data_IF_275643589919
#
_entry.id   IF_275643589919
#
_cell.length_a   1.000
_cell.length_b   1.000
_cell.length_c   1.000
_cell.angle_alpha   90.00
_cell.angle_beta   90.00
_cell.angle_gamma   90.00
#
_symmetry.space_group_name_H-M   'P 1'
#
loop_
_entity.id
_entity.type
_entity.pdbx_description
1 polymer ?
#
# COMPACT_ATOMS: atom_id res chain seq x y z
N UNK A 1 15.41 10.37 -5.04
CA UNK A 1 15.41 11.56 -4.18
C UNK A 1 15.58 11.32 -2.82
N UNK A 2 16.61 11.57 -2.39
CA UNK A 2 17.22 11.50 -1.50
C UNK A 2 16.67 12.30 0.04
N UNK A 3 16.81 12.20 1.38
CA UNK A 3 16.50 13.06 2.59
C UNK A 3 17.76 13.44 3.40
N UNK A 4 17.38 14.59 4.41
CA UNK A 4 18.61 14.65 5.00
C UNK A 4 19.51 15.71 4.54
N UNK A 5 20.64 16.37 5.06
CA UNK A 5 21.02 17.95 5.11
C UNK A 5 22.29 16.69 3.93
N UNK A 6 22.49 15.83 4.30
CA UNK A 6 24.18 15.12 3.38
C UNK A 6 22.81 13.96 2.63
N UNK A 7 21.72 13.33 2.41
CA UNK A 7 21.40 13.44 1.52
C UNK A 7 21.07 11.08 1.98
N UNK A 8 21.45 11.38 3.20
CA UNK A 8 21.94 9.69 4.07
C UNK A 8 20.71 9.28 4.45
N UNK A 9 19.58 10.03 4.98
CA UNK A 9 18.50 10.19 6.05
C UNK A 9 16.96 9.37 5.12
N UNK A 10 17.24 8.43 4.46
CA UNK A 10 16.78 7.80 3.64
C UNK A 10 16.34 8.52 2.23
N UNK A 11 14.75 8.78 2.07
CA UNK A 11 14.04 9.64 0.63
C UNK A 11 12.80 9.22 0.10
N UNK A 12 12.43 9.79 -0.67
CA UNK A 12 11.52 9.38 -1.92
C UNK A 12 11.71 8.82 -3.02
N UNK A 13 11.21 7.68 -3.65
CA UNK A 13 11.38 7.38 -4.86
C UNK A 13 10.02 7.86 -5.90
N UNK A 14 10.01 7.81 -6.88
CA UNK A 14 8.95 7.57 -7.94
C UNK A 14 9.00 6.75 -8.85
N UNK A 15 8.44 5.87 -9.27
CA UNK A 15 8.27 4.93 -10.61
C UNK A 15 7.38 5.80 -11.36
N UNK A 16 7.84 5.87 -12.77
CA UNK A 16 6.78 6.18 -13.52
C UNK A 16 6.65 5.52 -14.91
N UNK A 17 5.36 5.24 -15.33
CA UNK A 17 4.91 4.47 -16.46
C UNK A 17 3.95 4.98 -17.71
N UNK A 18 4.20 5.42 -18.78
CA UNK A 18 3.29 6.62 -19.59
C UNK A 18 4.06 7.85 -19.70
N UNK A 19 3.21 8.75 -20.79
CA UNK A 19 3.46 10.16 -20.47
C UNK A 19 2.39 10.97 -20.62
N UNK A 20 2.37 12.06 -19.88
CA UNK A 20 1.03 13.08 -20.03
C UNK A 20 -0.50 12.53 -19.75
N UNK A 21 -1.13 11.97 -20.59
CA UNK A 21 -2.89 11.85 -20.01
C UNK A 21 -2.68 10.02 -19.53
N UNK A 22 -1.61 9.51 -20.07
CA UNK A 22 -1.83 8.25 -19.82
C UNK A 22 -0.20 8.15 -18.69
N UNK A 23 -0.25 8.89 -18.00
CA UNK A 23 1.37 8.99 -16.95
C UNK A 23 0.74 7.99 -16.03
N UNK A 24 1.66 7.07 -15.15
CA UNK A 24 0.93 6.14 -13.89
C UNK A 24 2.08 7.12 -12.89
N UNK A 25 1.95 7.41 -11.66
CA UNK A 25 3.13 7.32 -10.67
C UNK A 25 3.12 6.80 -9.58
N UNK A 26 3.76 6.24 -9.18
CA UNK A 26 3.83 5.37 -8.04
C UNK A 26 5.05 5.91 -6.68
N UNK A 27 4.67 7.00 -5.79
CA UNK A 27 5.51 7.66 -4.88
C UNK A 27 5.60 6.44 -4.07
N UNK A 28 6.66 6.24 -3.20
CA UNK A 28 7.33 5.16 -1.96
C UNK A 28 8.17 5.86 -1.22
N UNK A 29 7.54 5.92 -0.26
CA UNK A 29 8.57 7.18 0.98
C UNK A 29 9.27 6.30 2.29
N UNK A 30 10.01 6.37 2.33
CA UNK A 30 11.20 6.44 3.11
C UNK A 30 11.84 7.23 3.86
N UNK A 31 11.24 8.35 3.80
CA UNK A 31 11.82 9.67 4.28
C UNK A 31 12.23 9.51 5.65
N UNK A 32 12.97 10.47 6.37
CA UNK A 32 12.72 10.96 7.37
C UNK A 32 11.39 11.20 8.16
N UNK A 33 11.27 11.48 9.50
CA UNK A 33 10.20 12.58 9.90
C UNK A 33 9.42 13.86 9.03
N UNK A 34 10.26 14.52 9.32
CA UNK A 34 9.96 15.85 8.46
C UNK A 34 9.82 16.95 9.80
N UNK A 35 10.02 16.76 10.37
CA UNK A 35 10.17 17.92 12.02
C UNK A 35 8.39 17.44 12.25
N UNK A 36 7.60 18.75 12.93
CA UNK A 36 6.53 19.12 13.43
C UNK A 36 5.28 18.94 12.58
N UNK A 37 5.85 18.31 11.00
CA UNK A 37 5.09 18.39 10.42
C UNK A 37 4.77 16.79 9.69
N UNK A 38 5.62 15.82 10.25
CA UNK A 38 5.91 14.96 9.67
C UNK A 38 4.67 13.51 9.95
N UNK A 39 4.59 13.03 8.85
CA UNK A 39 3.12 12.23 9.50
C UNK A 39 4.16 10.61 10.08
N UNK A 40 3.44 9.98 10.79
CA UNK A 40 3.70 8.61 11.07
C UNK A 40 3.60 7.53 9.80
N UNK A 41 4.61 7.45 9.02
CA UNK A 41 3.77 6.73 7.72
C UNK A 41 5.28 5.99 6.84
N UNK A 42 6.42 5.48 7.99
CA UNK A 42 6.90 4.74 7.36
C UNK A 42 6.87 4.10 6.04
N UNK A 43 7.31 3.59 4.95
CA UNK A 43 7.18 2.77 4.00
C UNK A 43 5.92 3.30 3.63
N UNK A 44 5.34 4.03 3.27
CA UNK A 44 3.92 4.50 2.89
C UNK A 44 3.99 4.47 1.36
N UNK A 45 3.57 4.13 0.34
CA UNK A 45 3.24 4.91 -1.40
C UNK A 45 1.71 5.01 -1.58
N UNK A 46 1.75 5.64 -2.12
CA UNK A 46 0.49 6.62 -3.38
C UNK A 46 0.73 6.50 -4.79
N UNK A 47 -0.22 5.91 -5.13
CA UNK A 47 -0.67 5.84 -6.75
C UNK A 47 -1.11 6.74 -7.52
N UNK A 48 -1.10 7.28 -8.25
CA UNK A 48 -1.52 8.46 -9.47
C UNK A 48 -1.47 7.65 -11.39
N UNK A 49 -2.80 7.72 -11.42
CA UNK A 49 -2.78 7.09 -12.44
C UNK A 49 -3.75 8.33 -13.31
N UNK A 50 -3.13 9.02 -14.79
CA UNK A 50 -3.81 9.44 -15.49
C UNK A 50 -4.24 11.07 -14.90
N UNK A 51 -3.45 11.79 -13.94
CA UNK A 51 -3.64 12.74 -13.08
C UNK A 51 -4.57 12.77 -11.93
N UNK A 52 -5.16 11.83 -11.76
CA UNK A 52 -5.62 11.08 -10.62
C UNK A 52 -5.18 10.40 -9.52
N UNK A 53 -5.40 10.93 -8.28
CA UNK A 53 -4.95 9.97 -7.25
C UNK A 53 -5.67 8.71 -6.69
N UNK A 54 -4.91 7.54 -7.39
CA UNK A 54 -5.71 6.39 -6.53
C UNK A 54 -5.66 5.68 -5.34
N UNK A 55 -4.44 5.67 -5.10
CA UNK A 55 -4.45 5.58 -3.86
C UNK A 55 -3.30 5.99 -2.87
N UNK A 56 -4.59 7.10 -1.99
CA UNK A 56 -4.14 8.38 -1.45
C UNK A 56 -3.69 8.26 -0.58
N UNK A 57 -3.13 9.56 -0.19
CA UNK A 57 -2.66 10.52 0.94
C UNK A 57 -3.66 11.32 1.47
N UNK A 58 -3.82 11.34 2.73
CA UNK A 58 -4.76 12.14 3.31
C UNK A 58 -4.47 13.65 3.41
N UNK A 59 -3.57 13.38 3.56
CA UNK A 59 -2.61 14.83 4.09
C UNK A 59 -2.56 15.57 5.01
N UNK A 60 -3.21 16.67 5.18
CA UNK A 60 -2.83 17.64 6.71
C UNK A 60 -5.04 17.80 6.66
N UNK A 61 -5.26 17.96 8.13
CA UNK A 61 -6.63 18.31 8.37
C UNK A 61 -6.65 19.77 8.63
N UNK A 62 -6.48 20.52 7.60
CA UNK A 62 -6.63 22.10 7.08
C UNK A 62 -7.40 22.24 6.40
N UNK A 63 -7.78 23.64 6.60
CA UNK A 63 -8.76 24.70 5.82
C UNK A 63 -8.11 26.26 5.21
N UNK A 64 -7.54 26.36 4.77
CA UNK A 64 -6.38 27.28 4.74
C UNK A 64 -7.26 28.55 4.08
N UNK A 65 -7.26 29.35 5.29
CA UNK A 65 -7.73 30.66 4.59
C UNK A 65 -8.86 30.63 5.42
N UNK A 66 -9.82 29.86 6.10
CA UNK A 66 -11.02 29.74 6.51
C UNK A 66 -11.24 29.89 8.22
N UNK A 67 -11.95 30.83 8.36
CA UNK A 67 -11.34 31.39 9.03
C UNK A 67 -12.63 30.75 10.34
N UNK A 68 -13.35 30.13 10.03
CA UNK A 68 -14.62 29.23 10.69
C UNK A 68 -13.95 27.77 11.05
N UNK A 69 -12.77 27.51 10.11
CA UNK A 69 -12.44 26.19 10.57
C UNK A 69 -10.88 26.54 11.24
N UNK A 70 -11.30 27.20 12.60
CA UNK A 70 -10.21 27.32 13.57
C UNK A 70 -8.74 27.83 13.41
N UNK A 71 -9.53 29.41 12.37
CA UNK A 71 -8.63 30.27 11.60
C UNK A 71 -7.85 30.25 10.55
N UNK A 72 -8.49 28.66 9.66
CA UNK A 72 -7.46 28.25 9.13
C UNK A 72 -5.62 27.59 9.85
N UNK A 73 -5.69 27.58 10.43
CA UNK A 73 -4.91 26.57 11.28
C UNK A 73 -5.50 24.94 11.20
N UNK A 74 -4.27 24.65 11.41
CA UNK A 74 -3.84 22.51 11.89
C UNK A 74 -5.29 22.35 12.86
N UNK A 75 -6.12 21.41 12.40
CA UNK A 75 -7.00 20.99 13.40
C UNK A 75 -6.46 19.86 14.14
N UNK A 76 -7.43 19.75 15.04
CA UNK A 76 -6.96 18.56 16.52
C UNK A 76 -7.12 17.28 15.36
N UNK A 77 -7.85 17.14 15.04
CA UNK A 77 -8.15 15.82 13.48
C UNK A 77 -6.28 15.83 12.88
N UNK A 78 -5.79 16.98 12.29
CA UNK A 78 -4.23 16.65 11.51
C UNK A 78 -3.56 15.77 12.58
N UNK A 79 -3.24 15.80 13.89
CA UNK A 79 -2.63 15.02 15.04
C UNK A 79 -3.34 13.55 15.20
N UNK A 80 -4.43 13.78 15.71
CA UNK A 80 -5.45 12.75 16.19
C UNK A 80 -6.11 11.68 14.73
N UNK A 81 -5.46 11.88 13.97
CA UNK A 81 -6.14 10.83 12.74
C UNK A 81 -4.89 11.30 11.12
N UNK A 82 -4.42 12.54 10.79
CA UNK A 82 -4.29 12.68 9.56
C UNK A 82 -3.16 11.63 9.64
N UNK A 83 -2.01 12.54 10.86
CA UNK A 83 -0.76 12.25 11.08
C UNK A 83 -0.25 10.50 11.32
N UNK A 84 -1.99 9.93 11.70
CA UNK A 84 -1.77 8.85 12.43
C UNK A 84 -1.37 7.64 11.58
N UNK A 85 -0.45 6.10 11.67
CA UNK A 85 -0.16 5.32 10.34
C UNK A 85 -1.38 4.69 10.25
N UNK A 86 -2.82 4.79 10.79
CA UNK A 86 -3.79 3.57 9.88
C UNK A 86 -4.88 4.67 9.00
N UNK A 87 -4.03 5.99 8.87
CA UNK A 87 -4.61 7.00 7.92
C UNK A 87 -4.12 7.00 6.76
N UNK A 88 -2.83 5.84 6.40
CA UNK A 88 -1.97 5.81 5.28
C UNK A 88 -1.77 4.47 4.79
N UNK A 89 -1.30 4.29 3.50
CA UNK A 89 -0.86 2.89 3.14
C UNK A 89 0.21 2.14 3.51
N UNK A 90 0.39 1.77 4.82
CA UNK A 90 1.72 1.42 5.46
C UNK A 90 1.25 0.33 6.58
N UNK A 91 1.87 -0.40 7.05
CA UNK A 91 1.60 -1.64 8.06
C UNK A 91 1.73 -0.53 9.68
N UNK A 92 0.64 -1.08 10.45
CA UNK A 92 0.04 -0.65 11.36
C UNK A 92 0.43 -1.78 12.36
N UNK A 93 1.02 -1.36 13.28
CA UNK A 93 1.05 -3.26 14.46
C UNK A 93 0.04 -2.42 15.84
N UNK A 94 -0.29 -3.51 16.28
CA UNK A 94 -1.35 -3.35 17.70
C UNK A 94 -1.99 -2.40 17.63
N UNK A 95 -2.69 -1.59 16.30
CA UNK A 95 -3.43 -0.33 16.45
C UNK A 95 -2.54 0.76 16.94
N UNK A 96 -1.09 0.75 16.78
CA UNK A 96 -0.40 1.55 17.19
C UNK A 96 0.09 2.41 16.46
N UNK A 97 0.16 3.80 16.12
CA UNK A 97 1.77 4.47 14.95
C UNK A 97 2.71 4.07 15.42
N UNK A 98 3.51 4.23 14.21
CA UNK A 98 5.10 4.38 13.89
C UNK A 98 5.57 5.19 15.16
N UNK A 99 6.52 4.59 15.83
CA UNK A 99 7.11 5.31 17.57
C UNK A 99 6.33 5.88 18.09
N UNK A 100 5.42 5.19 18.30
CA UNK A 100 4.01 5.19 19.46
C UNK A 100 3.63 6.64 18.95
N UNK A 101 3.61 7.07 18.02
CA UNK A 101 3.38 8.92 17.89
C UNK A 101 4.07 9.62 18.45
N UNK A 102 4.97 9.67 18.57
CA UNK A 102 6.11 10.41 19.30
C UNK A 102 6.88 10.73 18.29
N UNK A 103 6.56 12.29 17.63
CA UNK A 103 7.71 13.14 17.34
C UNK A 103 9.64 13.10 17.95
N UNK A 104 9.93 13.23 18.66
CA UNK A 104 11.16 13.33 19.08
C UNK A 104 11.23 11.74 18.75
N UNK A 105 11.27 10.59 18.71
CA UNK A 105 11.71 9.40 18.88
C UNK A 105 11.39 9.10 17.33
N UNK A 106 10.41 9.14 16.17
CA UNK A 106 10.18 9.42 14.83
C UNK A 106 11.89 10.47 14.04
N UNK A 107 11.90 11.55 15.28
CA UNK A 107 13.20 12.56 13.91
C UNK A 107 14.64 11.57 14.59
N UNK A 108 14.67 10.73 15.64
CA UNK A 108 16.02 9.78 15.67
C UNK A 108 16.11 8.47 13.98
N UNK A 109 15.36 8.47 13.91
CA UNK A 109 15.24 7.18 12.54
C UNK A 109 14.95 7.94 11.43
N UNK A 110 15.10 6.79 10.50
CA UNK A 110 14.59 7.10 9.22
C UNK A 110 14.83 5.55 8.32
N UNK A 111 13.89 5.52 7.17
CA UNK A 111 13.75 4.42 6.77
C UNK A 111 15.19 4.10 5.31
N UNK A 112 15.66 3.07 5.12
CA UNK A 112 16.44 2.57 4.64
C UNK A 112 16.53 1.94 2.75
N UNK A 113 17.15 2.76 2.18
CA UNK A 113 16.81 1.63 0.62
C UNK A 113 17.76 1.07 0.96
N UNK A 114 17.33 -0.15 0.26
CA UNK A 114 18.08 -1.47 0.26
C UNK A 114 18.48 -1.30 -1.15
N UNK A 115 17.72 -1.58 -1.82
CA UNK A 115 18.09 -1.10 -3.73
C UNK A 115 16.88 -0.51 -4.30
N UNK A 116 17.08 0.15 -5.63
CA UNK A 116 16.69 0.68 -6.57
C UNK A 116 17.21 0.46 -8.13
N UNK A 117 15.91 0.18 -9.26
CA UNK A 117 16.31 -0.01 -10.47
C UNK A 117 14.68 0.71 -11.35
N UNK A 118 15.22 1.78 -11.33
CA UNK A 118 14.33 3.20 -12.13
C UNK A 118 14.71 2.96 -13.70
N UNK A 119 15.00 2.56 -14.05
CA UNK A 119 15.93 2.96 -15.27
C UNK A 119 15.03 2.37 -16.95
N UNK A 120 14.86 1.54 -16.44
CA UNK A 120 13.53 0.77 -17.41
C UNK A 120 11.87 1.13 -17.29
N UNK A 121 11.23 2.12 -17.93
CA UNK A 121 10.30 2.26 -17.73
C UNK A 121 8.89 1.40 -17.59
N UNK A 122 9.13 0.07 -18.21
CA UNK A 122 8.18 -0.91 -17.94
C UNK A 122 8.47 -1.72 -16.90
N UNK A 123 9.45 -1.67 -16.36
CA UNK A 123 9.78 -2.35 -15.12
C UNK A 123 10.43 -1.38 -14.11
N UNK A 124 9.86 -1.08 -13.00
CA UNK A 124 10.66 -0.30 -11.69
C UNK A 124 10.46 -1.03 -10.72
N UNK A 125 11.44 -0.93 -9.84
CA UNK A 125 11.43 -1.40 -8.60
C UNK A 125 12.38 -0.67 -7.51
N UNK A 126 11.33 -0.04 -6.11
CA UNK A 126 12.18 0.04 -4.78
C UNK A 126 12.16 -0.84 -3.93
N UNK A 127 13.09 -1.34 -3.00
CA UNK A 127 13.13 -2.02 -1.84
C UNK A 127 13.61 -0.87 -0.70
N UNK A 128 12.89 -1.02 0.35
CA UNK A 128 13.29 -0.12 1.32
C UNK A 128 13.05 -0.85 3.01
N UNK A 129 13.58 -0.72 4.05
CA UNK A 129 13.66 -1.03 5.41
C UNK A 129 13.13 -0.03 6.43
N UNK A 130 12.49 -0.40 7.47
CA UNK A 130 12.54 0.28 8.68
C UNK A 130 12.27 -0.61 9.60
N UNK A 131 13.59 -0.08 10.50
CA UNK A 131 13.66 -1.64 11.99
C UNK A 131 13.61 -0.81 13.41
N UNK A 132 12.49 0.51 13.08
CA UNK A 132 13.00 1.21 14.54
C UNK A 132 11.55 1.67 14.81
N UNK A 133 10.29 1.76 13.96
CA UNK A 133 9.10 2.18 13.97
C UNK A 133 8.41 1.57 14.73
N UNK A 134 8.95 -0.03 15.75
CA UNK A 134 8.01 -0.62 16.58
C UNK A 134 9.39 -1.32 17.28
N UNK A 135 9.19 -1.44 18.32
CA UNK A 135 10.20 -2.25 19.37
C UNK A 135 10.55 -3.53 19.01
N UNK A 136 9.82 -4.04 18.48
CA UNK A 136 9.83 -5.50 18.29
C UNK A 136 9.64 -6.28 16.57
N UNK A 137 8.92 -5.47 16.16
CA UNK A 137 8.52 -5.63 14.47
C UNK A 137 9.46 -4.92 13.53
N UNK A 138 10.48 -5.17 12.86
CA UNK A 138 11.29 -4.36 11.36
C UNK A 138 10.40 -5.42 10.42
N UNK A 139 10.05 -4.39 9.23
CA UNK A 139 9.10 -3.66 8.00
C UNK A 139 10.21 -4.24 6.57
N UNK A 140 10.01 -4.82 6.19
CA UNK A 140 10.82 -4.85 4.52
C UNK A 140 9.44 -4.44 3.69
N UNK A 141 9.51 -3.56 2.64
CA UNK A 141 8.72 -3.20 1.91
C UNK A 141 9.66 -3.48 0.66
N UNK A 142 9.09 -4.08 -0.62
CA UNK A 142 9.56 -3.58 -2.35
C UNK A 142 7.74 -3.02 -2.82
N UNK A 143 8.43 -2.24 -4.02
CA UNK A 143 6.99 -2.35 -4.52
C UNK A 143 7.46 -2.11 -6.23
N UNK A 144 7.10 -2.25 -7.00
CA UNK A 144 6.99 -2.76 -8.65
C UNK A 144 6.24 -1.59 -9.14
N UNK A 145 6.67 -1.29 -10.04
CA UNK A 145 5.96 -0.62 -11.08
C UNK A 145 5.78 -1.54 -12.58
N UNK A 146 5.06 -1.95 -13.05
CA UNK A 146 5.08 -3.30 -14.20
C UNK A 146 4.02 -2.44 -15.12
N UNK A 147 4.98 -2.74 -16.17
CA UNK A 147 3.74 -2.63 -17.62
C UNK A 147 4.21 -4.07 -18.45
N UNK A 148 2.85 -4.87 -18.30
CA UNK A 148 2.85 -5.93 -19.14
C UNK A 148 3.25 -5.89 -20.71
N UNK A 149 3.45 -6.52 -21.85
CA UNK A 149 3.54 -6.62 -23.12
C UNK A 149 2.20 -6.31 -23.77
N UNK A 150 0.83 -6.26 -23.08
CA UNK A 150 -0.25 -5.98 -23.96
C UNK A 150 -0.46 -4.55 -22.60
N UNK A 151 0.25 -4.05 -22.20
CA UNK A 151 0.08 -2.46 -22.18
C UNK A 151 -0.60 -2.34 -20.51
N UNK A 152 -1.15 -3.48 -20.23
CA UNK A 152 -1.23 -3.83 -18.43
C UNK A 152 -0.26 -3.28 -18.03
N UNK A 153 -0.68 -2.09 -16.83
CA UNK A 153 0.03 -1.95 -15.39
C UNK A 153 -0.35 -1.99 -14.29
N UNK A 154 0.57 -2.81 -13.50
CA UNK A 154 0.60 -3.03 -12.36
C UNK A 154 1.53 -2.57 -11.47
N UNK A 155 1.00 -2.62 -10.48
CA UNK A 155 1.67 -2.45 -8.58
C UNK A 155 1.87 -3.38 -8.12
N UNK A 156 3.25 -3.89 -7.98
CA UNK A 156 2.92 -5.73 -6.94
C UNK A 156 3.96 -4.57 -5.62
N UNK A 157 3.27 -5.18 -4.58
CA UNK A 157 3.87 -4.74 -3.16
C UNK A 157 3.90 -6.51 -2.18
N UNK A 158 5.49 -6.56 -2.28
CA UNK A 158 5.56 -7.26 -1.37
C UNK A 158 6.94 -6.87 0.06
N UNK A 159 5.58 -6.99 1.12
CA UNK A 159 5.74 -6.42 2.51
C UNK A 159 5.96 -7.64 3.25
N UNK A 160 6.97 -7.55 4.13
CA UNK A 160 7.25 -8.67 5.06
C UNK A 160 7.41 -7.61 6.66
N UNK A 161 6.73 -8.14 7.57
CA UNK A 161 6.74 -7.58 8.81
C UNK A 161 7.36 -8.99 9.46
N UNK A 162 9.27 -9.01 10.16
CA UNK A 162 9.50 -9.45 10.96
C UNK A 162 9.63 -9.30 12.57
N UNK A 163 9.37 -10.07 13.33
CA UNK A 163 9.24 -10.18 14.41
C UNK A 163 9.22 -12.02 15.01
N UNK A 164 9.53 -12.10 16.57
CA UNK A 164 9.59 -13.01 16.98
C UNK A 164 8.42 -13.23 17.81
N UNK A 165 7.27 -12.78 18.06
CA UNK A 165 6.32 -12.93 18.85
C UNK A 165 5.29 -12.99 17.72
N UNK A 166 3.78 -13.17 17.94
CA UNK A 166 2.39 -12.88 17.95
C UNK A 166 2.14 -11.54 17.81
N UNK A 167 1.46 -10.71 16.43
CA UNK A 167 1.10 -9.21 16.52
C UNK A 167 -0.21 -9.27 15.83
N UNK A 168 -0.75 -7.94 16.02
CA UNK A 168 -2.13 -7.50 15.25
C UNK A 168 -1.45 -6.90 14.05
N UNK A 169 -1.43 -6.75 12.91
CA UNK A 169 -1.22 -6.23 11.96
C UNK A 169 -2.01 -5.69 11.02
N UNK A 170 -2.89 -4.47 11.15
CA UNK A 170 -3.37 -3.95 9.80
C UNK A 170 -2.82 -3.11 8.65
N UNK A 171 -3.01 -3.51 7.26
CA UNK A 171 -2.40 -3.36 6.51
C UNK A 171 -3.93 -2.28 5.63
N UNK A 172 -3.89 -0.52 5.45
CA UNK A 172 -4.89 -0.08 4.87
C UNK A 172 -4.36 0.49 3.31
N UNK A 173 -5.33 -0.17 2.72
CA UNK A 173 -5.44 1.18 0.98
C UNK A 173 -6.60 1.61 1.34
N UNK A 174 -5.88 2.71 1.36
CA UNK A 174 -6.88 4.24 1.54
C UNK A 174 -6.86 4.62 -0.40
N UNK A 175 -8.14 4.37 -0.16
CA UNK A 175 -8.27 4.67 -2.18
C UNK A 175 -9.76 5.36 -2.72
N UNK A 176 -8.72 6.34 -3.65
CA UNK A 176 -10.18 7.27 -4.31
C UNK A 176 -11.29 6.89 -4.77
N UNK A 177 -12.22 6.47 -4.92
CA UNK A 177 -13.30 5.93 -6.10
C UNK A 177 -14.30 5.55 -5.49
N UNK A 178 -15.50 4.93 -6.05
CA UNK A 178 -16.91 4.22 -5.64
C UNK A 178 -16.38 2.82 -5.80
N UNK A 179 -16.87 1.77 -4.76
CA UNK A 179 -16.52 0.58 -4.20
C UNK A 179 -17.76 -0.41 -5.80
N UNK A 180 -17.31 -1.04 -6.74
CA UNK A 180 -17.83 -2.04 -7.53
C UNK A 180 -18.09 -3.43 -6.86
N UNK A 181 -16.88 -3.57 -6.18
CA UNK A 181 -17.13 -4.89 -6.26
C UNK A 181 -16.55 -6.16 -5.05
N UNK A 182 -16.38 -6.97 -4.74
CA UNK A 182 -15.36 -7.45 -3.25
C UNK A 182 -15.63 -9.15 -3.61
N UNK A 183 -14.81 -10.10 -3.46
CA UNK A 183 -14.39 -11.23 -3.30
C UNK A 183 -14.99 -11.68 -2.33
N UNK A 184 -15.03 -11.19 -0.98
CA UNK A 184 -15.09 -11.49 -0.03
C UNK A 184 -16.48 -10.48 0.29
N UNK A 185 -17.41 -12.29 0.84
CA UNK A 185 -18.62 -12.27 0.98
C UNK A 185 -18.58 -11.04 2.78
N UNK A 186 -18.74 -10.48 2.51
CA UNK A 186 -19.17 -8.49 3.54
C UNK A 186 -20.41 -8.83 4.09
N UNK A 187 -20.39 -8.28 5.65
CA UNK A 187 -22.02 -8.14 6.27
C UNK A 187 -21.89 -6.37 6.51
N UNK A 188 -22.41 -5.84 5.74
CA UNK A 188 -22.39 -4.81 5.91
C UNK A 188 -23.58 -3.92 7.27
N UNK A 189 -23.08 -3.07 7.56
CA UNK A 189 -23.49 -2.51 8.91
C UNK A 189 -24.62 -1.01 8.71
N UNK A 190 -25.88 -2.14 8.41
CA UNK A 190 -26.97 -1.52 7.42
C UNK A 190 -27.74 -0.18 8.53
N UNK A 191 -27.47 -0.39 9.84
CA UNK A 191 -28.65 0.55 10.99
C UNK A 191 -27.56 1.27 11.60
N UNK A 192 -26.23 0.91 12.05
CA UNK A 192 -25.31 1.39 12.96
C UNK A 192 -24.22 1.06 12.64
N UNK A 193 -23.32 2.08 12.47
CA UNK A 193 -21.69 1.61 12.82
C UNK A 193 -21.07 2.00 13.73
N UNK A 194 -20.18 1.33 13.84
CA UNK A 194 -19.12 1.64 15.02
C UNK A 194 -17.70 1.84 14.69
N UNK A 195 -17.12 2.48 15.78
CA UNK A 195 -15.74 3.13 15.24
C UNK A 195 -14.56 1.74 15.02
N UNK A 196 -13.45 1.56 14.22
CA UNK A 196 -12.65 0.55 14.00
C UNK A 196 -12.24 0.26 15.29
N UNK A 197 -11.51 1.49 16.29
CA UNK A 197 -10.87 1.29 17.62
C UNK A 197 -11.34 2.24 17.84
N UNK A 198 -10.24 1.91 19.26
CA UNK A 198 -10.62 3.79 19.95
C UNK A 198 -9.20 4.51 20.31
N UNK A 199 -8.28 4.31 19.25
CA UNK A 199 -7.16 5.28 19.64
C UNK A 199 -6.55 5.19 18.22
N UNK A 200 -5.36 6.13 18.45
CA UNK A 200 -4.25 6.06 17.45
C UNK A 200 -4.94 6.66 15.76
N UNK A 201 -6.00 6.92 15.55
CA UNK A 201 -6.73 7.14 14.40
C UNK A 201 -7.85 6.53 14.35
N UNK A 202 -7.87 4.82 14.88
CA UNK A 202 -9.01 4.17 14.74
C UNK A 202 -10.36 4.59 14.94
N UNK A 203 -10.18 5.67 15.75
CA UNK A 203 -11.55 6.22 16.56
C UNK A 203 -12.34 7.15 15.38
N UNK A 204 -11.34 7.20 14.53
CA UNK A 204 -11.99 8.26 13.46
C UNK A 204 -12.40 7.21 11.76
N UNK A 205 -12.43 6.04 11.87
CA UNK A 205 -13.16 5.18 10.95
C UNK A 205 -13.84 4.53 11.38
N UNK A 206 -15.32 5.00 10.70
CA UNK A 206 -16.58 3.62 10.73
C UNK A 206 -16.36 2.79 9.95
N UNK A 207 -16.74 1.39 10.86
CA UNK A 207 -16.61 0.55 9.93
C UNK A 207 -18.10 0.37 9.49
N UNK A 208 -18.52 0.45 7.94
CA UNK A 208 -19.58 0.49 7.35
C UNK A 208 -19.83 -1.30 6.22
N UNK A 209 -18.37 -2.16 6.65
CA UNK A 209 -18.90 -3.79 6.48
C UNK A 209 -17.55 -4.46 6.57
N UNK A 210 -17.76 -5.64 7.01
CA UNK A 210 -16.46 -6.19 7.30
C UNK A 210 -16.41 -8.18 6.83
N UNK A 211 -15.86 -8.41 6.52
CA UNK A 211 -15.32 -9.91 6.39
C UNK A 211 -14.30 -10.56 6.63
N UNK A 212 -14.63 -12.41 7.32
CA UNK A 212 -13.43 -12.87 7.14
C UNK A 212 -13.09 -13.85 5.92
N UNK A 213 -11.77 -13.46 5.77
CA UNK A 213 -11.17 -14.83 4.72
C UNK A 213 -9.95 -15.33 5.27
N UNK A 214 -9.36 -16.56 4.51
CA UNK A 214 -9.34 -17.85 4.72
C UNK A 214 -8.18 -18.16 3.75
N UNK A 215 -7.40 -18.48 3.89
CA UNK A 215 -6.51 -19.50 2.52
C UNK A 215 -6.96 -18.66 1.18
N UNK A 216 -6.89 -17.47 0.91
CA UNK A 216 -7.79 -17.23 -0.43
C UNK A 216 -6.99 -15.81 -1.03
N UNK A 217 -7.67 -15.45 -1.90
CA UNK A 217 -7.55 -14.06 -2.85
C UNK A 217 -8.63 -12.96 -2.08
N UNK A 218 -7.97 -12.29 -1.61
CA UNK A 218 -9.25 -10.97 -1.49
C UNK A 218 -8.93 -9.91 -2.34
N UNK A 219 -9.84 -9.43 -3.34
CA UNK A 219 -9.89 -8.65 -4.27
C UNK A 219 -10.85 -7.92 -4.00
N UNK A 220 -10.53 -6.78 -4.00
CA UNK A 220 -11.63 -5.61 -3.96
C UNK A 220 -11.45 -4.55 -5.18
N UNK A 221 -12.48 -4.24 -5.92
CA UNK A 221 -12.70 -3.49 -7.06
C UNK A 221 -13.28 -2.02 -7.04
N UNK A 222 -12.84 -0.58 -6.98
CA UNK A 222 -12.99 0.14 -7.22
C UNK A 222 -12.98 1.13 -8.97
N UNK A 223 -14.08 2.13 -8.97
CA UNK A 223 -13.93 2.46 -10.00
C UNK A 223 -13.79 3.96 -9.67
N UNK A 224 -12.38 4.77 -10.03
CA UNK A 224 -12.04 6.11 -10.14
C UNK A 224 -12.77 6.83 -11.17
N UNK A 225 -13.09 7.76 -11.69
CA UNK A 225 -13.52 8.38 -12.84
C UNK A 225 -14.07 7.66 -14.09
N UNK A 226 -13.13 7.35 -14.94
CA UNK A 226 -13.75 6.37 -16.17
C UNK A 226 -12.49 4.72 -16.34
N UNK A 227 -11.54 4.92 -14.97
CA UNK A 227 -11.02 3.62 -14.74
C UNK A 227 -10.75 2.75 -13.86
N UNK A 228 -11.22 1.59 -14.03
CA UNK A 228 -11.02 0.16 -12.71
C UNK A 228 -10.02 0.35 -12.53
N UNK A 229 -9.97 0.10 -11.28
CA UNK A 229 -9.06 -0.40 -10.23
C UNK A 229 -8.99 -1.71 -8.98
N UNK A 230 -8.55 -2.61 -9.21
CA UNK A 230 -8.63 -3.75 -8.33
C UNK A 230 -7.43 -4.01 -7.49
N UNK A 231 -7.42 -4.30 -6.27
CA UNK A 231 -6.45 -4.43 -5.39
C UNK A 231 -6.48 -5.96 -4.53
N UNK A 232 -5.75 -6.47 -5.29
CA UNK A 232 -5.93 -8.15 -4.70
C UNK A 232 -4.63 -8.56 -3.85
N UNK A 233 -4.79 -9.32 -2.93
CA UNK A 233 -4.38 -9.76 -1.88
C UNK A 233 -4.10 -11.18 -1.17
N UNK A 234 -3.33 -11.69 -1.34
CA UNK A 234 -2.91 -12.63 -0.47
C UNK A 234 -2.91 -12.71 0.69
N UNK A 235 -4.20 -13.99 1.03
CA UNK A 235 -4.61 -13.63 2.56
C UNK A 235 -3.85 -15.65 2.62
N UNK A 236 -2.75 -15.47 3.56
CA UNK A 236 -2.34 -16.68 3.81
C UNK A 236 -2.77 -16.85 5.64
N UNK A 237 -3.35 -18.20 5.75
CA UNK A 237 -4.27 -18.32 6.82
C UNK A 237 -5.04 -17.13 7.35
N UNK A 238 -5.49 -17.24 8.67
CA UNK A 238 -7.16 -15.52 8.35
C UNK A 238 -6.81 -14.56 8.21
N UNK A 239 -7.89 -13.86 8.27
CA UNK A 239 -7.71 -12.33 8.47
C UNK A 239 -9.08 -11.77 8.36
N UNK A 240 -9.33 -11.06 8.98
CA UNK A 240 -10.36 -9.72 9.02
C UNK A 240 -10.58 -8.95 8.06
N UNK A 241 -11.50 -8.62 7.15
CA UNK A 241 -11.24 -7.45 5.93
C UNK A 241 -12.22 -6.59 6.32
N UNK A 242 -11.82 -4.76 6.86
CA UNK A 242 -12.48 -3.72 6.59
C UNK A 242 -12.76 -3.22 5.77
N UNK A 243 -14.52 -2.51 5.61
CA UNK A 243 -14.59 -1.49 5.09
C UNK A 243 -15.00 -0.64 5.78
N UNK A 244 -13.84 0.37 5.38
CA UNK A 244 -14.06 1.48 6.44
C UNK A 244 -14.36 3.19 5.23
N UNK A 245 -14.88 3.93 6.96
CA UNK A 245 -15.05 5.81 6.24
C UNK A 245 -14.29 6.37 7.11
N UNK A 246 -13.50 7.40 6.87
CA UNK A 246 -13.52 8.66 7.76
C UNK A 246 -14.82 9.54 8.00
N UNK A 247 -14.79 9.81 9.33
CA UNK A 247 -15.89 10.46 9.68
C UNK A 247 -16.42 10.21 11.51
N UNK A 248 -16.16 9.32 11.84
CA UNK A 248 -16.27 8.78 13.09
C UNK A 248 -15.46 9.88 14.20
N UNK A 249 -16.05 10.38 15.57
CA UNK A 249 -15.44 10.70 16.46
C UNK A 249 -15.18 12.59 15.70
N UNK A 250 -15.98 13.02 14.54
CA UNK A 250 -15.40 14.29 13.95
C UNK A 250 -16.82 15.12 14.10
N UNK A 251 -17.49 15.47 15.03
CA UNK A 251 -18.51 16.31 15.22
C UNK A 251 -18.34 17.47 14.46
N UNK A 252 -17.92 18.28 14.01
CA UNK A 252 -17.28 20.20 13.29
C UNK A 252 -17.33 19.51 12.28
N UNK A 253 -17.63 17.87 11.31
CA UNK A 253 -17.04 17.83 9.64
C UNK A 253 -16.18 18.17 9.24
N UNK A 254 -14.91 17.96 10.15
CA UNK A 254 -12.97 18.68 9.55
C UNK A 254 -12.49 17.50 8.29
N UNK A 255 -13.35 16.39 8.86
CA UNK A 255 -12.70 15.37 7.54
C UNK A 255 -13.40 15.03 6.76
N UNK A 256 -12.85 14.93 5.63
CA UNK A 256 -13.25 14.27 4.04
C UNK A 256 -13.40 12.83 4.69
N UNK A 257 -14.91 12.15 3.99
CA UNK A 257 -15.31 11.07 3.80
C UNK A 257 -14.52 10.45 2.86
N UNK A 258 -13.38 9.76 3.52
CA UNK A 258 -12.99 8.81 2.62
C UNK A 258 -13.24 7.51 2.82
N UNK A 259 -12.91 6.40 1.73
CA UNK A 259 -12.92 5.09 2.26
C UNK A 259 -11.73 4.15 2.41
N UNK A 260 -11.75 3.76 2.92
CA UNK A 260 -10.37 2.84 3.18
C UNK A 260 -11.03 1.45 3.02
N UNK A 261 -9.94 -0.06 2.60
CA UNK A 261 -10.07 -1.28 2.55
C UNK A 261 -8.76 -1.64 3.59
N UNK A 262 -8.99 -2.28 4.68
CA UNK A 262 -8.21 -2.86 5.78
C UNK A 262 -8.01 -4.14 5.60
N UNK A 263 -6.86 -4.64 5.90
CA UNK A 263 -5.90 -6.29 6.20
C UNK A 263 -5.77 -6.55 7.42
N UNK A 264 -6.46 -7.40 8.48
CA UNK A 264 -6.11 -7.33 9.75
C UNK A 264 -5.69 -8.77 9.64
N UNK A 265 -4.77 -9.15 10.19
CA UNK A 265 -3.77 -10.18 10.35
C UNK A 265 -3.31 -10.41 11.86
N UNK A 266 -3.36 -11.90 12.53
CA UNK A 266 -2.46 -12.03 13.81
C UNK A 266 -1.30 -13.26 12.99
N UNK A 267 -0.10 -12.69 13.63
CA UNK A 267 0.53 -13.77 12.95
C UNK A 267 2.08 -13.33 13.52
N UNK A 268 3.10 -14.01 13.62
CA UNK A 268 4.33 -13.54 14.41
C UNK A 268 5.23 -13.11 13.12
N UNK A 269 5.02 -13.32 11.93
CA UNK A 269 6.14 -12.60 10.97
C UNK A 269 5.37 -12.72 9.76
N UNK A 270 4.08 -11.67 9.42
CA UNK A 270 3.83 -11.85 7.78
C UNK A 270 4.19 -11.88 7.04
N UNK A 271 4.10 -12.02 5.98
CA UNK A 271 4.32 -11.12 4.47
C UNK A 271 3.09 -10.97 3.69
N UNK A 272 3.07 -10.16 2.88
CA UNK A 272 1.54 -9.65 2.01
C UNK A 272 2.07 -9.72 0.96
N UNK A 273 1.04 -10.00 0.27
CA UNK A 273 1.65 -9.99 -1.96
C UNK A 273 0.23 -9.29 -2.32
N UNK A 274 0.46 -7.98 -3.00
CA UNK A 274 -0.66 -7.35 -2.99
C UNK A 274 -0.61 -6.82 -4.33
N UNK A 275 -1.34 -7.05 -5.31
CA UNK A 275 -1.77 -6.37 -6.41
C UNK A 275 -2.83 -5.49 -6.80
N UNK A 276 -2.04 -3.79 -7.63
CA UNK A 276 -3.05 -3.24 -8.06
C UNK A 276 -3.19 -3.22 -8.88
N UNK A 277 -4.15 -3.27 -10.21
CA UNK A 277 -4.18 -3.44 -11.32
C UNK A 277 -5.02 -2.27 -11.51
N UNK A 278 -4.74 -1.71 -12.92
CA UNK A 278 -5.11 -0.40 -13.36
C UNK A 278 -5.42 -1.21 -14.74
N UNK A 279 -7.33 -1.31 -14.66
CA UNK A 279 -7.90 -1.97 -15.71
C UNK A 279 -8.82 -1.03 -16.12
N UNK A 280 -9.24 -1.90 -17.57
CA UNK A 280 -10.59 -1.43 -17.71
C UNK A 280 -11.20 -0.25 -17.94
N UNK A 281 -11.83 0.40 -18.95
CA UNK A 281 -12.61 1.76 -18.60
C UNK A 281 -14.41 1.92 -18.86
N UNK A 282 -14.76 3.03 -18.49
CA UNK A 282 -16.32 3.17 -18.45
C UNK A 282 -16.13 4.49 -19.02
N UNK A 283 -16.89 4.38 -20.72
CA UNK A 283 -17.63 5.96 -20.94
C UNK A 283 -18.75 6.08 -20.43
N UNK A 284 -18.91 7.00 -20.07
CA UNK A 284 -20.34 7.83 -19.82
C UNK A 284 -21.28 7.88 -20.78
N UNK A 285 -20.82 8.28 -22.05
CA UNK A 285 -21.15 9.49 -22.90
C UNK A 285 -21.95 7.57 -24.06
N UNK A 286 -21.24 6.69 -24.29
CA UNK A 286 -21.90 5.45 -25.05
C UNK A 286 -22.20 4.62 -24.06
N UNK A 287 -22.08 5.34 -22.79
CA UNK A 287 -22.87 3.92 -21.79
C UNK A 287 -22.16 2.97 -21.63
N UNK A 288 -20.75 2.30 -22.39
CA UNK A 288 -20.16 1.27 -22.10
C UNK A 288 -19.10 0.87 -20.64
N UNK A 289 -19.35 -0.13 -20.34
CA UNK A 289 -17.93 -0.44 -19.84
C UNK A 289 -17.04 -1.59 -20.46
N UNK A 290 -16.07 -1.30 -20.54
CA UNK A 290 -14.69 -2.47 -20.99
C UNK A 290 -13.67 -2.73 -19.91
N UNK A 291 -13.35 -4.47 -19.83
CA UNK A 291 -12.64 -5.21 -18.82
C UNK A 291 -12.98 -4.70 -17.26
N UNK A 292 -14.47 -4.77 -16.99
CA UNK A 292 -14.70 -4.12 -15.87
C UNK A 292 -13.99 -5.04 -14.52
N UNK A 293 -14.04 -6.34 -15.20
CA UNK A 293 -13.27 -7.48 -14.02
C UNK A 293 -11.89 -7.20 -14.09
N UNK A 294 -11.40 -7.81 -12.84
CA UNK A 294 -10.06 -7.70 -12.52
C UNK A 294 -9.61 -9.24 -13.22
N UNK A 295 -8.14 -8.54 -14.07
CA UNK A 295 -7.87 -10.12 -14.77
C UNK A 295 -6.72 -10.74 -13.90
N UNK A 296 -6.33 -10.52 -12.46
CA UNK A 296 -5.57 -10.99 -11.17
C UNK A 296 -6.60 -11.82 -11.02
N UNK A 297 -6.16 -13.00 -11.40
CA UNK A 297 -7.05 -14.62 -10.92
C UNK A 297 -6.25 -15.56 -10.14
N UNK A 298 -4.96 -15.30 -9.64
CA UNK A 298 -3.85 -15.78 -8.47
C UNK A 298 -3.23 -15.66 -8.44
N UNK A 299 -2.61 -15.52 -6.90
CA UNK A 299 -1.32 -15.09 -5.90
C UNK A 299 -0.96 -16.06 -5.08
N UNK A 300 0.39 -16.58 -5.02
CA UNK A 300 0.61 -17.61 -4.27
C UNK A 300 2.44 -17.26 -3.99
N UNK A 301 2.98 -17.69 -3.02
CA UNK A 301 4.26 -17.17 -2.28
C UNK A 301 4.96 -18.59 -3.47
N UNK A 302 5.57 -18.86 -4.64
CA UNK A 302 6.54 -20.02 -4.34
C UNK A 302 7.40 -20.52 -3.81
N UNK A 303 8.25 -19.41 -3.19
CA UNK A 303 9.33 -19.23 -1.96
C UNK A 303 8.71 -17.76 -1.07
N UNK A 304 9.40 -17.84 0.08
CA UNK A 304 8.78 -16.91 0.86
C UNK A 304 9.57 -16.90 2.12
N UNK A 305 10.98 -16.38 2.12
CA UNK A 305 11.81 -16.37 3.78
C UNK A 305 12.54 -15.05 3.82
N UNK A 306 13.35 -15.16 4.56
CA UNK A 306 14.48 -13.88 5.21
C UNK A 306 15.59 -13.38 3.87
N UNK A 307 15.46 -14.82 3.28
CA UNK A 307 17.05 -14.60 2.04
C UNK A 307 15.88 -14.39 0.34
N UNK A 308 15.09 -14.57 0.26
CA UNK A 308 14.22 -14.72 -1.10
C UNK A 308 12.88 -14.49 -0.80
N UNK A 309 12.25 -13.59 -1.89
CA UNK A 309 10.69 -13.63 -2.44
C UNK A 309 10.60 -13.71 -3.65
N UNK A 310 9.98 -15.41 -4.03
CA UNK A 310 9.11 -15.62 -5.53
C UNK A 310 7.62 -15.62 -5.30
N UNK A 311 7.15 -14.97 -6.12
CA UNK A 311 5.95 -14.85 -5.84
C UNK A 311 5.33 -14.93 -7.66
N UNK A 312 4.41 -15.90 -7.87
CA UNK A 312 3.82 -16.29 -8.69
C UNK A 312 2.55 -15.31 -8.52
N UNK A 313 1.92 -14.76 -9.77
CA UNK A 313 0.47 -14.03 -10.22
C UNK A 313 0.09 -14.66 -11.52
N UNK A 314 -0.89 -15.12 -11.22
CA UNK A 314 -1.97 -15.57 -12.16
C UNK A 314 -2.89 -14.01 -13.04
N UNK A 315 -2.58 -14.25 -13.91
CA UNK A 315 -2.98 -12.77 -15.16
C UNK A 315 -3.76 -13.47 -16.00
N UNK A 316 -5.28 -13.47 -15.99
CA UNK A 316 -5.96 -14.22 -16.80
C UNK A 316 -5.40 -15.66 -17.15
N UNK A 317 -4.58 -16.49 -17.68
CA UNK A 317 -4.58 -17.59 -18.00
C UNK A 317 -2.98 -17.31 -18.53
N UNK A 318 -1.80 -16.11 -18.22
CA UNK A 318 -0.93 -15.86 -18.06
C UNK A 318 -0.19 -15.89 -16.65
N UNK A 319 1.16 -16.50 -16.20
CA UNK A 319 2.04 -16.30 -15.37
C UNK A 319 3.40 -15.27 -15.01
N UNK A 320 2.71 -14.05 -14.55
CA UNK A 320 4.21 -12.99 -13.78
C UNK A 320 4.49 -13.73 -12.53
N UNK A 321 5.67 -13.78 -12.64
CA UNK A 321 6.61 -14.26 -11.88
C UNK A 321 7.47 -13.32 -11.42
N UNK A 322 7.55 -12.99 -10.30
CA UNK A 322 8.46 -11.65 -9.05
C UNK A 322 9.70 -12.69 -8.53
N UNK A 323 11.06 -12.83 -8.95
CA UNK A 323 12.12 -12.93 -7.51
C UNK A 323 12.78 -12.33 -7.27
N UNK A 324 13.39 -11.98 -5.89
CA UNK A 324 13.79 -10.79 -5.59
C UNK A 324 15.00 -11.53 -4.56
N UNK A 325 15.76 -11.25 -3.95
CA UNK A 325 16.81 -11.41 -2.57
C UNK A 325 16.09 -10.12 -1.41
N UNK A 326 16.29 -10.88 -0.39
CA UNK A 326 16.38 -9.94 0.88
C UNK A 326 16.94 -9.99 1.78
N UNK A 327 18.13 -10.30 1.08
CA UNK A 327 19.50 -9.97 2.16
C UNK A 327 21.08 -9.53 1.17
N UNK A 328 21.09 -10.19 -0.04
CA UNK A 328 22.32 -9.62 -0.89
C UNK A 328 21.47 -8.92 -1.80
N UNK A 329 22.04 -7.58 -2.26
CA UNK A 329 21.28 -6.65 -2.85
C UNK A 329 22.70 -5.87 -3.64
N UNK A 330 23.55 -7.12 -4.09
CA UNK A 330 24.50 -7.09 -4.85
C UNK A 330 24.20 -6.66 -6.38
N UNK A 331 24.48 -6.34 -7.51
CA UNK A 331 23.93 -6.04 -9.09
C UNK A 331 24.83 -7.45 -9.56
N UNK A 332 25.34 -7.90 -8.95
CA UNK A 332 26.36 -9.79 -9.32
C UNK A 332 26.00 -10.54 -8.82
N UNK A 333 25.45 -10.76 -7.91
CA UNK A 333 25.41 -11.88 -7.33
C UNK A 333 24.33 -12.63 -8.09
N UNK A 334 24.71 -14.10 -7.97
CA UNK A 334 24.16 -14.88 -8.79
C UNK A 334 23.35 -15.61 -7.48
N UNK A 335 21.81 -15.75 -8.15
CA UNK A 335 20.78 -16.45 -6.87
C UNK A 335 20.30 -17.72 -7.96
N UNK A 336 19.97 -18.57 -6.81
CA UNK A 336 19.57 -20.27 -7.46
C UNK A 336 18.62 -20.39 -6.26
N UNK A 337 17.10 -20.84 -6.43
CA UNK A 337 16.40 -20.91 -5.28
C UNK A 337 14.60 -21.30 -5.90
N UNK A 338 14.79 -22.20 -5.61
CA UNK A 338 13.25 -22.63 -6.05
C UNK A 338 12.91 -23.28 -7.90
N UNK A 339 14.25 -23.60 -8.19
CA UNK A 339 14.19 -23.62 -9.54
C UNK A 339 14.15 -22.37 -10.72
N UNK A 340 14.44 -21.50 -9.83
CA UNK A 340 14.70 -19.74 -10.89
C UNK A 340 16.00 -19.99 -10.31
N UNK A 341 16.24 -19.14 -11.26
CA UNK A 341 18.03 -18.59 -11.61
C UNK A 341 17.65 -17.32 -11.93
N UNK A 342 18.78 -16.14 -11.08
CA UNK A 342 18.98 -14.92 -11.52
C UNK A 342 20.17 -13.90 -11.44
N UNK A 343 20.70 -12.98 -11.74
CA UNK A 343 21.19 -12.12 -11.79
C UNK A 343 21.17 -11.17 -10.98
N UNK A 344 21.57 -10.18 -9.80
CA UNK A 344 21.24 -9.15 -9.44
C UNK A 344 19.95 -9.11 -8.10
N UNK A 345 19.28 -7.84 -8.04
CA UNK A 345 18.42 -7.84 -6.48
C UNK A 345 17.43 -8.45 -7.16
N UNK A 346 16.90 -8.43 -7.76
CA UNK A 346 15.60 -9.01 -8.35
C UNK A 346 15.92 -9.39 -9.62
N UNK A 347 14.37 -10.36 -10.81
CA UNK A 347 14.00 -10.61 -11.64
C UNK A 347 12.64 -10.61 -11.87
N UNK A 348 12.25 -10.51 -13.15
CA UNK A 348 10.43 -10.52 -13.44
C UNK A 348 10.49 -11.41 -14.72
N UNK A 349 9.54 -12.21 -14.54
CA UNK A 349 9.03 -12.92 -16.01
C UNK A 349 7.74 -12.94 -16.36
N UNK A 350 7.10 -13.16 -17.43
CA UNK A 350 6.02 -12.88 -17.62
C UNK A 350 6.15 -13.84 -19.10
N UNK A 351 4.91 -15.12 -18.93
CA UNK A 351 4.44 -16.37 -19.59
C UNK A 351 6.28 -16.92 -19.89
N UNK A 352 7.06 -17.50 -18.77
CA UNK A 352 8.59 -17.59 -19.27
C UNK A 352 9.29 -16.57 -19.50
N UNK A 353 9.06 -15.79 -20.32
CA UNK A 353 9.81 -14.40 -20.96
C UNK A 353 10.42 -13.21 -19.79
N UNK A 354 11.99 -13.35 -20.12
CA UNK A 354 12.27 -11.55 -18.72
C UNK A 354 11.67 -10.75 -19.57
N UNK A 355 11.09 -9.60 -18.41
CA UNK A 355 10.52 -8.77 -18.57
C UNK A 355 11.46 -7.60 -18.71
#
# INVERSE_FOLDING_TARGET
FVDGATGDEGGVSLLRNGKNGTLSTLIFKYASHGLSHGHFDRLNYNLFDKGKEVISDYGSVRYIGVEQKYGGRYLKENDSYAGQTIAHNTLVVDEASHFNGNEKEAEKHHGKKLFSSLTKPSLQVVMAEELNAYKDVAMKRSVYMIELPDGRKLVADLLHAIADKEHQYDLPFQYNGQLISSSAKYTSNLKKQETLGKKNGYQFLWVEAEASAKDTIAQLTFLQHRTFYSVSCLVDGEAQLFYTRTGANDPNFNLRHEPAWIIRRKAVSPSYLNIIEIHGSMDPVTEFATQSYSAVKGLKWIHNDLNYSIAEIMIQDKKLVIAQSNANFSSTATHNQSGFNWVGTYTVWFDGKKL
#
